data_IF_214696695197
#
_entry.id   IF_214696695197
#
_cell.length_a   1.000
_cell.length_b   1.000
_cell.length_c   1.000
_cell.angle_alpha   90.00
_cell.angle_beta   90.00
_cell.angle_gamma   90.00
#
_symmetry.space_group_name_H-M   'P 1'
#
loop_
_entity.id
_entity.type
_entity.pdbx_description
1 polymer ?
#
# COMPACT_ATOMS: atom_id res chain seq x y z
N UNK A 1 18.80 -23.85 -53.21
CA UNK A 1 19.22 -24.76 -53.96
C UNK A 1 17.85 -25.94 -53.78
N UNK A 2 16.91 -25.78 -55.02
CA UNK A 2 15.78 -26.60 -55.27
C UNK A 2 16.04 -27.81 -56.35
N UNK A 3 15.07 -29.04 -55.59
CA UNK A 3 15.76 -30.10 -56.36
C UNK A 3 14.19 -31.05 -56.46
N UNK A 4 14.07 -31.03 -57.44
CA UNK A 4 13.19 -31.93 -58.21
C UNK A 4 13.51 -33.33 -58.72
N UNK A 5 12.85 -34.02 -57.99
CA UNK A 5 12.92 -35.58 -58.73
C UNK A 5 11.54 -35.87 -58.80
N UNK A 6 11.37 -36.82 -60.52
CA UNK A 6 10.16 -37.31 -60.82
C UNK A 6 10.40 -38.49 -61.05
N UNK A 7 10.08 -39.47 -60.37
CA UNK A 7 10.53 -41.42 -60.88
C UNK A 7 9.04 -41.90 -61.38
N UNK A 8 8.75 -42.82 -62.60
CA UNK A 8 7.95 -43.71 -62.91
C UNK A 8 8.29 -45.22 -62.56
N UNK A 9 8.07 -45.76 -61.67
CA UNK A 9 7.81 -47.14 -61.58
C UNK A 9 6.49 -48.24 -61.97
N UNK A 10 6.78 -48.58 -63.44
CA UNK A 10 5.41 -49.63 -64.36
C UNK A 10 5.16 -50.43 -63.17
N UNK A 11 6.11 -51.34 -62.70
CA UNK A 11 5.43 -52.09 -61.97
C UNK A 11 4.94 -51.75 -60.57
N UNK A 12 5.36 -51.11 -60.00
CA UNK A 12 4.57 -50.80 -58.91
C UNK A 12 2.90 -50.22 -58.91
N UNK A 13 2.66 -49.83 -60.41
CA UNK A 13 1.17 -49.49 -60.94
C UNK A 13 0.17 -50.19 -61.56
N UNK A 14 1.12 -51.65 -61.31
CA UNK A 14 0.28 -52.37 -62.28
C UNK A 14 -0.27 -52.29 -63.78
N UNK A 15 1.02 -51.53 -64.13
CA UNK A 15 0.32 -51.19 -65.46
C UNK A 15 1.03 -51.94 -66.96
N UNK A 16 0.80 -52.72 -67.20
CA UNK A 16 1.22 -53.74 -67.96
C UNK A 16 0.66 -53.62 -69.44
N UNK A 17 1.50 -53.00 -69.86
CA UNK A 17 1.34 -52.63 -71.59
C UNK A 17 2.88 -51.68 -72.01
N UNK A 18 3.48 -51.98 -72.45
CA UNK A 18 3.89 -51.43 -73.07
C UNK A 18 5.80 -50.37 -73.07
N UNK A 19 6.83 -51.36 -72.56
CA UNK A 19 7.89 -51.29 -73.20
C UNK A 19 8.89 -49.90 -73.02
N UNK A 20 8.02 -49.12 -71.25
CA UNK A 20 9.48 -48.37 -70.47
C UNK A 20 9.58 -48.66 -69.19
N UNK A 21 10.89 -49.05 -69.46
CA UNK A 21 11.45 -49.13 -67.70
C UNK A 21 11.24 -48.46 -66.80
N UNK A 22 11.57 -48.56 -64.97
CA UNK A 22 11.84 -47.29 -63.79
C UNK A 22 12.35 -46.49 -64.69
N UNK A 23 12.24 -44.97 -64.82
CA UNK A 23 12.32 -43.56 -64.78
C UNK A 23 12.75 -42.53 -63.78
N UNK A 24 13.72 -42.17 -63.74
CA UNK A 24 14.29 -40.91 -62.98
C UNK A 24 14.45 -40.26 -63.85
N UNK A 25 14.03 -38.89 -63.48
CA UNK A 25 14.47 -37.44 -63.63
C UNK A 25 14.39 -36.57 -62.62
N UNK A 26 15.24 -35.92 -63.08
CA UNK A 26 15.93 -34.62 -61.57
C UNK A 26 16.09 -33.34 -62.17
N UNK A 27 15.95 -32.51 -61.82
CA UNK A 27 15.62 -31.07 -62.04
C UNK A 27 15.99 -30.73 -60.85
N UNK A 28 17.40 -29.73 -61.08
CA UNK A 28 17.91 -29.39 -59.68
C UNK A 28 18.86 -27.81 -60.65
N UNK A 29 18.52 -27.14 -59.62
CA UNK A 29 19.37 -25.35 -59.33
C UNK A 29 20.45 -25.60 -58.41
N UNK A 30 21.80 -24.75 -59.03
CA UNK A 30 22.70 -25.45 -58.01
C UNK A 30 23.86 -23.52 -58.54
N UNK A 31 24.27 -23.45 -56.65
CA UNK A 31 25.61 -22.02 -57.64
C UNK A 31 26.67 -22.77 -57.28
N UNK A 32 27.61 -21.87 -57.77
CA UNK A 32 29.08 -22.14 -57.45
C UNK A 32 29.70 -22.13 -56.38
N UNK A 33 30.30 -23.14 -55.81
CA UNK A 33 30.62 -23.84 -54.38
C UNK A 33 31.91 -22.60 -54.25
N UNK A 34 32.27 -21.76 -54.80
CA UNK A 34 32.51 -20.18 -54.94
C UNK A 34 32.06 -18.87 -54.66
N UNK A 35 30.58 -19.11 -54.13
CA UNK A 35 29.93 -17.90 -53.99
C UNK A 35 28.99 -18.74 -52.69
N UNK A 36 29.18 -17.21 -51.88
CA UNK A 36 28.22 -17.91 -50.82
C UNK A 36 26.96 -17.58 -51.12
N UNK A 37 26.03 -18.57 -50.97
CA UNK A 37 24.09 -18.81 -50.79
C UNK A 37 23.59 -17.79 -49.70
N UNK A 38 22.59 -16.71 -50.38
CA UNK A 38 22.06 -16.14 -48.59
C UNK A 38 20.64 -16.24 -49.40
N UNK A 39 19.68 -16.97 -48.21
CA UNK A 39 18.65 -17.05 -48.72
C UNK A 39 17.69 -15.48 -49.12
N UNK A 40 16.70 -15.69 -49.87
CA UNK A 40 15.96 -13.85 -50.22
C UNK A 40 15.49 -13.50 -49.24
N UNK A 41 15.98 -12.30 -48.52
CA UNK A 41 15.29 -11.75 -47.82
C UNK A 41 14.12 -11.50 -47.13
N UNK A 42 12.97 -11.86 -46.72
CA UNK A 42 11.66 -12.01 -46.66
C UNK A 42 11.74 -11.05 -45.33
N UNK A 43 10.71 -9.72 -45.32
CA UNK A 43 10.17 -9.09 -44.50
C UNK A 43 9.34 -10.07 -43.36
N UNK A 44 9.44 -10.00 -42.71
CA UNK A 44 8.41 -10.51 -41.55
C UNK A 44 6.99 -9.69 -41.33
N UNK A 45 6.24 -10.04 -41.43
CA UNK A 45 4.84 -9.04 -41.57
C UNK A 45 4.84 -8.37 -39.61
N UNK A 46 4.85 -7.26 -40.11
CA UNK A 46 5.03 -6.11 -38.80
C UNK A 46 3.64 -6.27 -38.22
N UNK A 47 3.45 -6.07 -36.83
CA UNK A 47 1.62 -5.83 -36.36
C UNK A 47 1.57 -3.94 -36.19
N UNK A 48 0.54 -4.23 -36.97
CA UNK A 48 -0.12 -2.99 -37.43
C UNK A 48 -0.52 -1.53 -36.13
N UNK A 49 -0.08 -1.79 -34.85
CA UNK A 49 -0.55 -1.29 -33.56
C UNK A 49 -0.33 -1.85 -32.51
N UNK A 50 -0.64 -1.18 -31.01
CA UNK A 50 -0.88 -1.59 -30.03
C UNK A 50 -1.88 -2.51 -29.88
N UNK A 51 -2.12 -3.54 -29.16
CA UNK A 51 -2.87 -4.38 -29.09
C UNK A 51 -3.19 -4.57 -26.95
N UNK A 52 -5.02 -5.59 -27.22
CA UNK A 52 -4.95 -5.16 -25.73
C UNK A 52 -5.04 -6.68 -25.30
N UNK A 53 -4.25 -6.93 -24.41
CA UNK A 53 -4.12 -8.10 -23.28
C UNK A 53 -4.66 -8.24 -22.15
N UNK A 54 -4.86 -9.45 -21.55
CA UNK A 54 -5.42 -9.86 -20.08
C UNK A 54 -4.21 -10.54 -19.48
N UNK A 55 -3.99 -9.84 -18.42
CA UNK A 55 -2.61 -10.27 -17.25
C UNK A 55 -2.75 -12.15 -17.32
N UNK A 56 -2.54 -12.77 -17.27
CA UNK A 56 -2.58 -14.29 -17.08
C UNK A 56 -1.77 -15.20 -16.28
N UNK A 57 -2.31 -16.33 -15.54
CA UNK A 57 -1.10 -16.94 -14.81
C UNK A 57 -1.86 -18.13 -13.92
N UNK A 58 -1.21 -19.02 -13.40
CA UNK A 58 -1.36 -20.29 -12.57
C UNK A 58 -3.32 -20.02 -11.85
N UNK A 59 -4.01 -21.57 -11.70
CA UNK A 59 -5.22 -21.21 -11.10
C UNK A 59 -5.16 -20.85 -9.86
N UNK A 60 -5.73 -19.97 -9.02
CA UNK A 60 -6.08 -19.57 -7.49
C UNK A 60 -4.66 -18.61 -7.07
N UNK A 61 -3.78 -18.10 -8.33
CA UNK A 61 -2.66 -17.01 -8.10
C UNK A 61 -3.45 -15.46 -8.74
N UNK A 62 -3.21 -14.77 -8.11
CA UNK A 62 -3.27 -13.20 -8.06
C UNK A 62 -2.24 -12.61 -8.72
N UNK A 63 -0.94 -12.57 -8.69
CA UNK A 63 -0.08 -11.91 -8.92
C UNK A 63 1.30 -13.07 -9.68
N UNK A 64 1.27 -12.71 -10.90
CA UNK A 64 2.33 -13.98 -11.54
C UNK A 64 3.51 -13.71 -12.72
N UNK A 65 4.70 -13.30 -11.85
CA UNK A 65 5.68 -13.07 -12.11
C UNK A 65 7.05 -13.61 -12.12
N UNK A 66 7.98 -13.51 -13.13
CA UNK A 66 9.31 -14.18 -13.26
C UNK A 66 10.50 -13.32 -12.45
N UNK A 67 11.54 -13.41 -11.80
CA UNK A 67 13.10 -13.33 -11.93
C UNK A 67 13.12 -11.59 -12.45
N UNK A 68 13.01 -11.69 -13.44
CA UNK A 68 13.32 -10.30 -14.39
C UNK A 68 12.05 -9.69 -14.09
N UNK A 69 11.03 -9.85 -13.54
CA UNK A 69 9.81 -8.77 -13.54
C UNK A 69 8.78 -9.22 -14.47
N UNK A 70 8.87 -9.64 -15.63
CA UNK A 70 8.08 -9.86 -17.29
C UNK A 70 6.92 -10.88 -16.32
N UNK A 71 5.87 -10.72 -17.13
CA UNK A 71 4.71 -11.37 -16.57
C UNK A 71 4.08 -11.80 -18.12
N UNK A 72 3.01 -12.60 -18.35
CA UNK A 72 2.45 -13.27 -19.26
C UNK A 72 0.94 -12.92 -19.44
N UNK A 73 0.38 -13.03 -20.84
CA UNK A 73 -0.59 -12.24 -21.15
C UNK A 73 -1.80 -13.37 -21.82
N UNK A 74 -2.90 -13.24 -21.94
CA UNK A 74 -3.41 -13.71 -22.62
C UNK A 74 -4.44 -12.65 -23.68
N UNK A 75 -4.26 -13.05 -25.32
CA UNK A 75 -4.40 -11.78 -26.38
C UNK A 75 -6.03 -12.22 -26.70
N UNK A 76 -7.03 -11.19 -26.90
CA UNK A 76 -8.04 -11.18 -27.01
C UNK A 76 -8.43 -11.52 -28.28
N UNK A 77 -7.77 -12.15 -29.12
CA UNK A 77 -7.65 -12.78 -30.35
C UNK A 77 -7.53 -14.11 -30.86
N UNK A 78 -6.44 -14.73 -29.70
CA UNK A 78 -5.97 -15.85 -29.19
C UNK A 78 -7.34 -17.16 -29.20
N UNK A 79 -7.75 -17.93 -29.74
CA UNK A 79 -8.70 -18.73 -30.32
C UNK A 79 -8.02 -20.55 -29.62
N UNK A 80 -7.10 -20.46 -29.26
CA UNK A 80 -6.07 -21.97 -29.58
C UNK A 80 -6.26 -21.89 -27.66
N UNK A 81 -4.80 -20.95 -27.70
CA UNK A 81 -4.69 -20.98 -26.12
C UNK A 81 -5.22 -21.06 -24.89
N UNK A 82 -5.25 -21.50 -23.92
CA UNK A 82 -6.30 -21.14 -22.59
C UNK A 82 -5.20 -20.12 -21.84
N UNK A 83 -6.35 -18.98 -21.09
CA UNK A 83 -6.02 -17.77 -20.35
C UNK A 83 -5.51 -18.74 -19.59
N UNK A 84 -4.22 -19.17 -19.39
CA UNK A 84 -3.24 -19.57 -17.96
C UNK A 84 -1.99 -19.28 -18.12
N UNK A 85 -1.47 -19.66 -17.26
CA UNK A 85 0.30 -19.58 -17.27
C UNK A 85 1.22 -20.02 -18.76
N UNK A 86 0.48 -20.59 -19.74
CA UNK A 86 1.12 -20.98 -20.94
C UNK A 86 1.01 -20.22 -22.03
N UNK A 87 -0.29 -19.33 -21.59
CA UNK A 87 -0.79 -18.28 -22.87
C UNK A 87 0.26 -17.25 -23.86
N UNK A 88 1.28 -17.05 -23.07
CA UNK A 88 2.29 -16.12 -23.80
C UNK A 88 3.61 -16.59 -23.52
N UNK A 89 4.51 -16.19 -24.20
CA UNK A 89 6.21 -15.93 -23.63
C UNK A 89 6.10 -14.53 -22.35
N UNK A 90 7.41 -14.74 -21.51
CA UNK A 90 7.68 -14.02 -20.36
C UNK A 90 7.67 -12.72 -21.16
N UNK A 91 6.34 -11.46 -21.23
CA UNK A 91 6.75 -10.38 -21.67
C UNK A 91 7.09 -8.82 -20.66
N UNK A 92 8.09 -8.67 -20.73
CA UNK A 92 8.72 -7.28 -20.02
C UNK A 92 7.37 -6.54 -20.02
N UNK A 93 7.19 -5.12 -18.63
CA UNK A 93 6.55 -4.57 -18.50
C UNK A 93 6.95 -2.96 -18.26
N UNK A 94 6.47 -2.04 -19.11
CA UNK A 94 7.36 -1.04 -18.81
C UNK A 94 6.53 -0.24 -17.08
N UNK A 95 7.79 0.65 -16.32
CA UNK A 95 7.48 1.07 -15.58
C UNK A 95 7.96 2.72 -15.75
N UNK A 96 7.48 4.08 -15.23
CA UNK A 96 7.61 5.17 -15.14
C UNK A 96 8.90 5.25 -14.68
N UNK A 97 9.69 4.92 -14.10
CA UNK A 97 11.19 5.25 -13.53
C UNK A 97 11.40 3.72 -13.35
N UNK A 98 13.08 2.83 -13.34
CA UNK A 98 13.51 1.89 -13.03
C UNK A 98 15.49 2.08 -12.97
N UNK A 99 16.03 1.61 -12.60
CA UNK A 99 17.28 1.70 -12.38
C UNK A 99 17.44 0.06 -12.30
N UNK A 100 19.18 -0.30 -12.02
CA UNK A 100 19.84 -0.92 -10.89
C UNK A 100 19.64 -1.05 -10.06
N UNK A 101 18.34 -1.96 -8.65
CA UNK A 101 18.32 -1.61 -7.23
C UNK A 101 17.28 -0.29 -7.15
N UNK A 102 16.74 0.41 -8.30
CA UNK A 102 15.89 1.49 -7.48
C UNK A 102 14.82 1.75 -8.49
N UNK A 103 13.82 2.44 -8.23
CA UNK A 103 12.73 2.65 -9.09
C UNK A 103 11.21 2.48 -8.61
N UNK A 104 10.46 2.95 -9.49
CA UNK A 104 8.69 2.27 -9.22
C UNK A 104 8.24 0.88 -9.91
N UNK A 105 7.76 0.33 -8.94
CA UNK A 105 7.76 -1.12 -9.33
C UNK A 105 5.93 -1.38 -8.66
N UNK A 106 5.32 -1.05 -9.88
CA UNK A 106 4.18 -2.18 -9.59
C UNK A 106 3.29 -3.11 -10.48
N UNK A 107 3.48 -4.47 -10.09
CA UNK A 107 3.31 -5.46 -10.98
C UNK A 107 1.84 -5.75 -11.30
N UNK A 108 1.52 -5.76 -12.46
CA UNK A 108 -0.12 -6.20 -13.11
C UNK A 108 -0.02 -7.59 -12.53
N UNK A 109 -1.56 -7.48 -12.02
CA UNK A 109 -2.10 -8.34 -11.80
C UNK A 109 -2.81 -9.37 -12.12
N UNK A 110 -3.41 -10.36 -12.33
CA UNK A 110 -3.68 -11.51 -12.97
C UNK A 110 -4.99 -11.03 -13.30
N UNK A 111 -5.72 -10.57 -14.21
CA UNK A 111 -7.29 -10.35 -14.83
C UNK A 111 -7.21 -8.53 -15.42
N UNK A 112 -6.01 -8.21 -14.65
CA UNK A 112 -5.85 -6.51 -15.34
C UNK A 112 -5.62 -6.50 -16.55
N UNK A 113 -6.18 -5.79 -17.47
CA UNK A 113 -5.89 -5.50 -19.11
C UNK A 113 -4.99 -4.53 -19.10
N UNK A 114 -4.26 -4.77 -20.07
CA UNK A 114 -2.72 -4.68 -20.85
C UNK A 114 -2.75 -4.12 -21.65
N UNK A 115 -1.84 -3.08 -22.24
CA UNK A 115 -1.23 -2.56 -23.64
C UNK A 115 -0.02 -3.02 -23.59
N UNK A 116 -0.57 -3.99 -24.62
CA UNK A 116 0.89 -4.33 -25.79
C UNK A 116 1.61 -3.91 -26.80
N UNK A 117 2.38 -3.40 -26.76
CA UNK A 117 3.20 -2.66 -28.58
C UNK A 117 4.39 -3.43 -28.27
N UNK A 118 4.73 -2.97 -30.01
CA UNK A 118 5.42 -4.24 -30.58
C UNK A 118 7.13 -3.42 -30.80
N UNK A 119 8.11 -3.49 -30.47
CA UNK A 119 9.28 -2.84 -30.92
C UNK A 119 9.68 -2.55 -32.51
N UNK A 120 9.77 -1.70 -32.69
CA UNK A 120 10.13 -1.93 -34.39
C UNK A 120 8.68 -2.69 -35.14
N UNK A 121 7.69 -2.79 -34.95
CA UNK A 121 6.23 -3.57 -35.26
C UNK A 121 6.69 -5.09 -34.97
N UNK A 122 7.57 -5.31 -34.64
CA UNK A 122 7.80 -7.03 -34.75
C UNK A 122 7.71 -7.77 -33.59
N UNK A 123 6.90 -8.84 -33.79
CA UNK A 123 5.72 -9.71 -33.27
C UNK A 123 6.50 -10.04 -32.33
N UNK A 124 7.25 -10.74 -32.36
CA UNK A 124 8.51 -11.79 -31.51
C UNK A 124 9.16 -10.43 -30.28
N UNK A 125 8.50 -9.33 -30.75
CA UNK A 125 9.40 -8.31 -29.63
C UNK A 125 8.28 -7.42 -28.60
N UNK A 126 7.16 -8.08 -28.11
CA UNK A 126 6.24 -7.71 -27.19
C UNK A 126 7.10 -6.99 -26.14
N UNK A 127 6.40 -5.52 -25.55
CA UNK A 127 6.31 -5.03 -24.48
C UNK A 127 5.20 -4.38 -24.12
N UNK A 128 4.58 -4.69 -22.61
CA UNK A 128 3.85 -4.00 -22.06
C UNK A 128 3.82 -2.75 -21.70
N UNK A 129 3.09 -1.58 -22.07
CA UNK A 129 2.91 -0.15 -21.96
C UNK A 129 2.49 0.02 -21.44
N UNK A 130 1.45 -0.48 -20.75
CA UNK A 130 0.44 0.52 -19.88
C UNK A 130 -0.70 -0.34 -19.04
N UNK A 131 -1.61 -0.14 -18.46
CA UNK A 131 -2.74 -0.79 -17.63
C UNK A 131 -3.66 -0.22 -18.18
N UNK A 132 -4.88 -0.19 -18.65
CA UNK A 132 -6.54 0.23 -18.68
C UNK A 132 -7.07 -0.19 -17.72
N UNK A 133 -8.11 0.94 -17.34
CA UNK A 133 -9.39 0.65 -16.71
C UNK A 133 -10.96 0.45 -17.72
N UNK A 134 -11.41 -0.68 -17.36
CA UNK A 134 -12.26 -1.37 -18.17
C UNK A 134 -13.62 -1.88 -17.26
N UNK A 135 -14.63 -2.25 -18.12
CA UNK A 135 -16.12 -2.79 -17.26
C UNK A 135 -15.99 -3.66 -16.27
N UNK A 136 -14.92 -4.44 -15.69
CA UNK A 136 -14.25 -5.83 -14.98
C UNK A 136 -13.84 -4.85 -14.17
N UNK A 137 -12.04 -4.06 -14.72
CA UNK A 137 -11.24 -3.22 -13.78
C UNK A 137 -11.90 -2.27 -13.67
N UNK A 138 -13.03 -1.82 -12.45
CA UNK A 138 -12.88 0.25 -12.70
C UNK A 138 -11.69 0.26 -11.84
N UNK A 139 -12.08 1.87 -12.18
CA UNK A 139 -10.95 3.00 -11.18
C UNK A 139 -10.98 2.52 -9.77
N UNK A 140 -10.24 2.77 -9.13
CA UNK A 140 -10.38 2.69 -7.27
C UNK A 140 -11.13 4.10 -7.27
N UNK A 141 -11.97 4.79 -7.47
CA UNK A 141 -12.26 5.78 -6.69
C UNK A 141 -13.96 5.93 -7.84
N UNK A 142 -14.86 6.59 -7.03
CA UNK A 142 -16.50 6.34 -7.49
C UNK A 142 -16.38 7.58 -8.32
N UNK A 143 -16.60 7.59 -9.54
CA UNK A 143 -15.87 8.61 -11.17
C UNK A 143 -17.37 8.90 -11.50
N UNK A 144 -17.76 9.63 -11.30
CA UNK A 144 -17.36 11.21 -11.93
C UNK A 144 -17.56 11.85 -10.72
N UNK A 145 -17.77 11.79 -9.38
CA UNK A 145 -17.99 11.59 -7.77
C UNK A 145 -16.80 12.40 -7.52
N UNK A 146 -15.84 11.66 -7.68
CA UNK A 146 -14.64 11.31 -6.90
C UNK A 146 -13.01 11.81 -7.83
N UNK A 147 -13.80 12.85 -9.09
CA UNK A 147 -12.66 13.24 -9.57
C UNK A 147 -11.72 14.37 -9.21
N UNK A 148 -11.33 14.90 -8.12
CA UNK A 148 -11.13 15.61 -7.60
C UNK A 148 -9.76 15.17 -6.62
N UNK A 149 -10.08 13.62 -6.30
CA UNK A 149 -9.21 12.60 -5.85
C UNK A 149 -7.73 12.46 -6.63
N UNK A 150 -6.82 12.36 -6.52
CA UNK A 150 -5.80 10.95 -6.58
C UNK A 150 -5.28 10.21 -5.98
N UNK A 151 -5.14 8.84 -6.20
CA UNK A 151 -4.54 7.84 -5.45
C UNK A 151 -3.83 6.88 -5.74
N UNK A 152 -3.00 6.62 -4.71
CA UNK A 152 -1.69 5.36 -4.85
C UNK A 152 -2.55 3.94 -4.43
N UNK A 153 -3.71 3.25 -5.08
CA UNK A 153 -4.02 2.33 -3.70
C UNK A 153 -3.73 0.82 -4.45
N UNK A 154 -3.12 -0.16 -3.32
CA UNK A 154 -2.78 -1.23 -3.20
C UNK A 154 -3.57 -2.25 -2.98
N UNK A 155 -3.79 -3.31 -3.02
CA UNK A 155 -4.70 -4.26 -2.23
C UNK A 155 -3.77 -5.79 -1.98
N UNK A 156 -4.79 -6.05 -0.83
CA UNK A 156 -3.78 -7.12 0.12
C UNK A 156 -3.92 -8.86 -1.09
N UNK A 157 -2.98 -9.38 -1.07
CA UNK A 157 -2.44 -10.22 -1.79
C UNK A 157 -3.32 -11.39 -1.03
N UNK A 158 -4.57 -12.10 -2.14
CA UNK A 158 -5.18 -13.47 -1.51
C UNK A 158 -5.94 -12.38 -0.04
N UNK A 159 -6.33 -11.59 0.22
CA UNK A 159 -7.22 -10.61 1.26
C UNK A 159 -7.79 -9.17 1.05
N UNK A 160 -8.81 -8.90 1.77
CA UNK A 160 -9.79 -8.15 1.22
C UNK A 160 -9.25 -6.46 1.96
N UNK A 161 -7.92 -6.29 2.06
CA UNK A 161 -7.42 -5.29 2.45
C UNK A 161 -6.73 -4.60 1.72
N UNK A 162 -6.07 -3.28 1.40
CA UNK A 162 -5.46 -2.25 1.00
C UNK A 162 -4.09 -0.84 1.86
N UNK A 163 -3.76 -0.69 0.98
CA UNK A 163 -2.71 0.43 1.96
C UNK A 163 -2.82 1.76 0.12
N UNK A 164 -2.95 2.82 1.11
CA UNK A 164 -3.23 3.70 0.11
C UNK A 164 -2.36 5.09 0.56
N UNK A 165 -2.46 5.65 -0.60
CA UNK A 165 -1.98 7.24 -0.01
C UNK A 165 -2.63 8.17 -1.14
N UNK A 166 -3.94 9.04 -0.58
CA UNK A 166 -4.63 9.57 -1.80
C UNK A 166 -4.30 11.20 -1.33
N UNK A 167 -4.98 12.05 -1.86
CA UNK A 167 -4.62 13.35 -2.30
C UNK A 167 -6.09 13.65 -2.53
N UNK A 168 -6.88 14.82 -2.34
CA UNK A 168 -8.17 15.33 -1.94
C UNK A 168 -7.75 16.71 -2.49
N UNK A 169 -8.30 17.34 -3.61
CA UNK A 169 -7.96 19.20 -4.06
C UNK A 169 -8.79 19.19 -4.41
N UNK A 170 -10.19 18.93 -4.05
CA UNK A 170 -11.53 19.47 -3.76
C UNK A 170 -11.29 21.13 -3.00
N UNK A 171 -11.73 22.13 -3.17
CA UNK A 171 -11.32 23.27 -2.66
C UNK A 171 -11.96 23.01 -1.51
N UNK A 172 -11.52 23.78 -0.11
CA UNK A 172 -11.51 23.83 0.75
C UNK A 172 -12.22 22.38 1.91
N UNK A 173 -11.59 20.96 0.98
CA UNK A 173 -11.82 19.86 1.56
C UNK A 173 -10.47 19.36 1.50
N UNK A 174 -9.23 19.84 1.39
CA UNK A 174 -7.99 19.13 1.01
C UNK A 174 -7.53 18.71 1.75
N UNK A 175 -7.25 17.49 1.58
CA UNK A 175 -6.60 16.30 2.32
C UNK A 175 -5.15 15.79 1.67
N UNK A 176 -3.99 15.14 2.48
CA UNK A 176 -3.49 14.09 2.22
C UNK A 176 -3.86 12.80 3.13
N UNK A 177 -4.68 11.73 2.69
CA UNK A 177 -4.77 10.41 3.41
C UNK A 177 -3.36 9.81 3.15
N UNK A 178 -3.63 9.18 4.53
CA UNK A 178 -2.30 8.02 4.29
C UNK A 178 -2.87 6.54 5.23
N UNK A 179 -2.98 5.58 4.71
CA UNK A 179 -4.14 4.16 5.18
C UNK A 179 -2.96 3.10 4.93
N UNK A 180 -2.34 2.75 6.19
CA UNK A 180 -1.56 0.96 6.23
C UNK A 180 -2.26 0.30 7.20
N UNK A 181 -2.87 -0.58 6.00
CA UNK A 181 -3.58 -2.23 6.34
C UNK A 181 -3.23 -2.60 7.70
N UNK A 182 -1.83 -2.25 8.15
CA UNK A 182 -1.59 -3.40 8.97
C UNK A 182 -0.44 -2.43 9.61
N UNK A 183 1.00 -2.34 9.08
CA UNK A 183 1.44 -1.96 10.19
C UNK A 183 2.39 -0.78 9.59
N UNK A 184 2.48 0.43 9.71
CA UNK A 184 3.71 1.64 9.01
C UNK A 184 4.63 1.72 10.12
N UNK A 185 5.63 1.64 8.81
CA UNK A 185 6.68 2.16 9.51
C UNK A 185 7.80 3.43 9.05
N UNK A 186 7.83 4.27 9.78
CA UNK A 186 8.77 5.67 9.32
C UNK A 186 10.51 5.11 9.72
N UNK A 187 11.03 5.75 8.79
CA UNK A 187 12.63 5.51 9.48
C UNK A 187 13.09 6.89 8.98
N UNK A 188 14.08 7.56 9.61
CA UNK A 188 14.45 9.03 9.39
C UNK A 188 15.53 8.75 9.94
N UNK A 189 17.30 9.24 8.59
CA UNK A 189 18.32 9.06 9.25
C UNK A 189 18.69 10.27 9.66
N UNK A 190 17.79 11.23 9.99
CA UNK A 190 18.61 12.39 10.54
C UNK A 190 17.30 13.28 11.02
N UNK A 191 16.75 13.85 10.29
CA UNK A 191 16.38 15.07 11.23
C UNK A 191 14.43 14.80 10.86
N UNK A 192 13.50 14.85 11.75
CA UNK A 192 12.29 15.20 11.10
C UNK A 192 12.04 16.20 11.59
N UNK A 193 11.33 17.63 11.10
CA UNK A 193 10.53 18.54 11.58
C UNK A 193 8.84 18.32 11.43
N UNK A 194 8.09 18.81 12.10
CA UNK A 194 6.58 18.88 11.80
C UNK A 194 6.30 20.18 12.36
N UNK A 195 5.63 20.92 11.31
CA UNK A 195 5.14 22.66 11.81
C UNK A 195 3.08 22.03 11.40
N UNK A 196 2.32 22.34 12.21
CA UNK A 196 1.22 22.59 12.39
C UNK A 196 0.43 23.43 12.94
N UNK A 197 -0.05 23.89 11.72
CA UNK A 197 -0.69 25.47 11.90
C UNK A 197 -2.14 25.42 12.66
N UNK A 198 -2.83 24.28 13.11
CA UNK A 198 -3.73 24.14 13.69
C UNK A 198 -3.69 23.37 15.25
N UNK A 199 -4.35 21.87 15.25
CA UNK A 199 -4.75 20.69 15.69
C UNK A 199 -3.78 20.01 15.32
N UNK A 200 -3.34 18.92 16.24
CA UNK A 200 -2.72 17.64 16.36
C UNK A 200 -2.77 16.99 17.04
N UNK A 201 -3.85 15.26 16.76
CA UNK A 201 -4.42 14.96 17.35
C UNK A 201 -3.83 13.61 17.29
N UNK A 202 -3.67 12.03 18.33
CA UNK A 202 -2.75 11.49 18.59
C UNK A 202 -3.55 10.26 19.38
N UNK A 203 -4.14 9.44 18.89
CA UNK A 203 -4.91 8.57 19.95
C UNK A 203 -4.05 7.05 19.00
N UNK A 204 -3.93 6.31 20.38
CA UNK A 204 -2.90 5.16 20.68
C UNK A 204 -3.97 4.17 21.38
N UNK A 205 -4.75 3.45 20.79
CA UNK A 205 -5.42 1.86 21.65
C UNK A 205 -4.85 1.28 22.64
N UNK A 206 -4.08 1.02 22.55
CA UNK A 206 -3.35 0.32 23.72
C UNK A 206 -1.46 1.04 23.97
N UNK A 207 -0.73 0.88 23.82
CA UNK A 207 0.90 1.27 24.31
C UNK A 207 1.86 2.21 23.44
N UNK A 208 2.40 3.39 23.92
CA UNK A 208 2.78 4.78 23.74
C UNK A 208 3.64 4.66 24.07
N UNK A 209 5.37 4.30 23.74
CA UNK A 209 6.36 4.84 24.04
C UNK A 209 7.18 5.79 23.76
N UNK A 210 7.82 6.85 24.24
CA UNK A 210 8.70 7.61 23.88
C UNK A 210 10.33 7.62 24.45
N UNK A 211 10.86 7.59 23.34
CA UNK A 211 12.08 7.67 24.29
C UNK A 211 13.42 8.26 23.48
N UNK A 212 13.55 9.61 24.05
CA UNK A 212 14.69 10.02 23.76
C UNK A 212 15.92 9.95 24.88
N UNK A 213 17.12 9.61 23.77
CA UNK A 213 18.68 9.32 24.84
C UNK A 213 19.70 10.76 25.03
N UNK A 214 18.47 12.45 24.89
CA UNK A 214 19.27 13.42 24.86
C UNK A 214 18.84 13.94 26.03
N UNK A 215 18.08 15.17 25.30
CA UNK A 215 16.87 15.72 25.83
C UNK A 215 15.56 15.79 25.32
N UNK A 216 14.39 15.86 25.99
CA UNK A 216 13.23 16.10 25.96
C UNK A 216 12.41 17.63 26.26
N UNK A 217 11.97 18.59 25.58
CA UNK A 217 11.48 19.98 25.49
C UNK A 217 10.20 19.96 25.63
N UNK A 218 9.00 19.96 26.48
CA UNK A 218 8.07 20.29 26.28
C UNK A 218 7.44 21.81 26.78
N UNK A 219 6.82 23.09 25.72
CA UNK A 219 6.40 23.90 26.08
C UNK A 219 4.91 24.21 25.80
N UNK A 220 4.23 24.55 26.19
CA UNK A 220 2.87 24.98 25.95
C UNK A 220 2.57 26.48 26.68
N UNK A 221 1.65 27.54 25.83
CA UNK A 221 1.16 29.23 25.63
C UNK A 221 0.30 28.61 27.08
N UNK A 222 -0.35 27.97 27.11
CA UNK A 222 -1.48 27.46 28.27
C UNK A 222 -1.29 26.36 29.16
N UNK A 223 -1.99 25.65 29.14
CA UNK A 223 -2.30 24.54 29.85
C UNK A 223 -1.52 22.90 29.60
N UNK A 224 -0.81 22.26 30.60
CA UNK A 224 -0.43 20.73 30.11
C UNK A 224 -1.06 20.15 31.14
N UNK A 225 -2.09 19.32 30.43
CA UNK A 225 -2.42 18.41 31.07
C UNK A 225 -2.42 17.19 31.38
N UNK A 226 -1.54 16.31 32.79
CA UNK A 226 -1.09 14.82 32.61
C UNK A 226 -2.34 14.43 33.70
N UNK A 227 -3.21 13.21 32.76
CA UNK A 227 -3.95 12.17 33.74
C UNK A 227 -3.50 10.68 33.16
N UNK A 228 -3.86 10.04 34.51
CA UNK A 228 -3.95 8.48 34.42
C UNK A 228 -5.21 8.09 35.03
N UNK A 229 -5.08 6.89 34.82
CA UNK A 229 -6.96 6.71 35.33
C UNK A 229 -5.93 5.44 36.58
N UNK A 230 -4.24 5.25 37.01
CA UNK A 230 -3.99 4.11 37.93
C UNK A 230 -2.79 5.05 38.65
N UNK A 231 -1.48 5.16 37.87
CA UNK A 231 -0.23 5.33 39.22
C UNK A 231 0.42 6.59 37.90
N UNK A 232 1.09 7.88 38.29
CA UNK A 232 1.72 8.34 37.53
C UNK A 232 3.31 8.15 38.22
N UNK A 233 4.18 7.99 37.57
CA UNK A 233 5.58 7.92 38.01
C UNK A 233 6.36 9.15 37.42
N UNK A 234 7.40 9.41 38.04
CA UNK A 234 8.45 10.74 37.99
C UNK A 234 9.59 10.44 38.93
N UNK A 235 10.48 9.81 37.69
CA UNK A 235 11.42 9.54 38.44
C UNK A 235 12.65 10.58 38.02
N UNK A 236 13.38 11.73 38.32
CA UNK A 236 14.71 11.96 38.44
C UNK A 236 15.85 11.32 39.11
N UNK A 237 16.96 11.37 38.40
CA UNK A 237 18.16 10.47 39.05
C UNK A 237 19.19 11.76 39.85
N UNK A 238 18.84 12.99 39.35
CA UNK A 238 19.54 13.98 39.87
C UNK A 238 18.78 14.84 40.69
N UNK A 239 17.70 16.11 39.89
CA UNK A 239 17.14 16.32 40.51
C UNK A 239 15.64 16.83 40.19
N UNK A 240 14.39 16.80 40.99
CA UNK A 240 12.99 16.95 40.46
C UNK A 240 12.74 18.40 40.35
N UNK A 241 12.78 19.08 40.09
CA UNK A 241 12.64 20.61 40.56
C UNK A 241 11.27 21.25 39.49
N UNK A 242 10.47 21.81 40.78
CA UNK A 242 9.00 21.83 40.39
C UNK A 242 8.86 23.59 40.95
N UNK A 243 8.17 24.35 39.99
CA UNK A 243 8.00 26.11 40.52
C UNK A 243 6.62 26.25 39.65
N UNK A 244 5.99 26.56 41.06
CA UNK A 244 4.13 27.62 40.57
C UNK A 244 4.93 28.95 40.91
N UNK A 245 4.24 29.85 39.99
CA UNK A 245 4.01 30.89 40.05
C UNK A 245 3.18 31.57 41.31
N UNK A 246 1.84 31.22 41.46
CA UNK A 246 1.36 31.56 42.46
C UNK A 246 0.64 30.39 43.23
N UNK A 247 0.86 29.25 42.88
CA UNK A 247 1.02 27.68 43.76
C UNK A 247 1.28 26.26 43.52
N UNK A 248 1.46 25.57 44.28
CA UNK A 248 1.59 24.26 44.18
C UNK A 248 0.59 23.32 45.04
N UNK A 249 -0.15 22.79 44.53
CA UNK A 249 -0.92 22.30 45.36
C UNK A 249 -0.75 20.56 45.20
N UNK A 250 -0.46 20.14 46.65
CA UNK A 250 -0.38 18.29 46.56
C UNK A 250 -1.15 18.04 47.96
N UNK A 251 -2.06 17.21 46.96
CA UNK A 251 -3.69 16.64 47.60
C UNK A 251 -3.49 15.08 47.16
N UNK A 252 -3.42 14.43 48.40
CA UNK A 252 -4.20 12.73 48.39
C UNK A 252 -4.97 12.43 49.49
N UNK A 253 -6.10 11.84 48.65
CA UNK A 253 -7.02 11.28 49.78
C UNK A 253 -6.50 10.79 50.75
N UNK A 254 -5.68 9.97 51.23
CA UNK A 254 -5.38 8.83 52.31
C UNK A 254 -3.83 9.51 53.18
N UNK A 255 -2.69 9.17 51.69
CA UNK A 255 -1.49 9.68 53.09
C UNK A 255 -0.90 10.50 51.69
N UNK A 256 -0.04 11.73 51.80
CA UNK A 256 1.08 12.21 52.02
C UNK A 256 2.55 11.88 52.65
N UNK A 257 3.13 11.27 51.64
CA UNK A 257 4.42 10.87 52.40
C UNK A 257 5.73 11.81 51.66
N UNK A 258 6.60 12.66 52.53
CA UNK A 258 7.64 13.32 51.82
C UNK A 258 8.87 12.62 52.91
N UNK A 259 9.59 12.49 51.98
CA UNK A 259 10.53 11.41 52.58
C UNK A 259 12.04 12.22 52.17
N UNK A 260 13.24 12.60 52.88
CA UNK A 260 14.21 12.86 52.51
C UNK A 260 15.45 12.44 53.10
N UNK A 261 16.72 11.69 52.66
CA UNK A 261 17.68 11.13 53.28
C UNK A 261 18.24 11.72 54.09
N UNK A 262 18.68 13.12 54.09
CA UNK A 262 19.60 13.98 55.02
C UNK A 262 18.43 15.03 55.27
N UNK A 263 17.79 15.82 54.71
CA UNK A 263 17.57 16.97 55.10
C UNK A 263 16.05 17.70 54.18
N UNK A 264 14.96 17.83 55.21
CA UNK A 264 13.52 18.45 54.95
C UNK A 264 13.45 19.93 55.33
N UNK A 265 13.25 20.75 54.47
CA UNK A 265 13.26 22.03 54.57
C UNK A 265 11.62 22.55 54.19
N UNK A 266 10.59 23.03 55.41
CA UNK A 266 9.29 23.78 54.58
C UNK A 266 9.89 25.04 55.17
N UNK A 267 9.54 26.05 54.37
CA UNK A 267 10.20 27.52 54.25
C UNK A 267 8.60 28.10 53.82
N UNK A 268 8.22 29.39 54.71
CA UNK A 268 6.88 30.33 54.35
C UNK A 268 7.61 31.40 55.04
N UNK A 269 6.97 32.78 54.28
CA UNK A 269 7.11 34.24 54.90
C UNK A 269 8.54 34.73 56.08
N UNK A 270 9.81 33.79 55.20
CA UNK A 270 11.22 34.32 56.38
C UNK A 270 11.12 33.07 57.47
N UNK A 271 10.11 32.08 57.88
CA UNK A 271 10.14 31.38 58.32
C UNK A 271 10.34 29.65 57.84
N UNK A 272 11.15 29.25 58.46
CA UNK A 272 11.41 27.56 58.12
C UNK A 272 10.74 26.62 59.85
N UNK A 273 10.72 25.47 59.08
CA UNK A 273 10.94 24.30 60.15
C UNK A 273 11.72 23.45 59.15
N UNK A 274 12.60 22.73 59.83
CA UNK A 274 13.97 22.33 59.14
C UNK A 274 13.91 20.55 60.23
N UNK A 275 13.89 19.44 59.47
CA UNK A 275 14.34 18.40 59.91
C UNK A 275 15.31 17.32 58.95
N UNK A 276 16.58 17.19 60.11
CA UNK A 276 17.77 16.43 59.57
C UNK A 276 18.32 15.71 60.86
N UNK A 277 19.06 15.20 60.85
CA UNK A 277 19.92 14.04 61.80
C UNK A 277 20.39 14.38 62.89
N UNK A 278 20.16 15.95 63.11
CA UNK A 278 19.85 16.70 64.90
C UNK A 278 18.68 16.98 65.28
N UNK A 279 17.68 16.62 64.64
CA UNK A 279 16.62 16.65 65.02
C UNK A 279 15.29 17.71 63.92
N UNK A 280 14.41 18.48 65.08
CA UNK A 280 13.41 19.20 64.53
C UNK A 280 13.57 20.59 64.92
N UNK A 281 14.21 21.47 64.05
CA UNK A 281 14.24 23.13 64.40
C UNK A 281 13.76 24.10 63.81
N UNK A 282 13.06 24.79 64.50
CA UNK A 282 12.00 26.06 64.26
C UNK A 282 12.56 27.39 63.74
N UNK A 283 12.57 28.04 63.44
CA UNK A 283 13.27 29.37 63.22
C UNK A 283 11.98 30.32 64.31
N UNK A 284 11.05 30.10 64.22
CA UNK A 284 9.97 30.99 65.07
C UNK A 284 8.88 29.65 66.24
N UNK A 285 8.29 30.45 66.93
CA UNK A 285 7.92 29.35 68.26
C UNK A 285 6.16 28.76 67.62
N UNK A 286 6.36 27.07 67.63
CA UNK A 286 5.41 26.24 67.44
C UNK A 286 4.37 26.84 68.05
N UNK A 287 3.37 26.82 67.54
CA UNK A 287 1.64 27.05 68.30
C UNK A 287 1.32 25.85 67.99
N UNK A 288 1.05 25.05 69.07
CA UNK A 288 0.16 23.62 69.30
C UNK A 288 -1.71 24.51 69.17
N UNK A 289 -2.13 24.30 68.11
CA UNK A 289 -3.28 25.14 68.60
C UNK A 289 -4.50 24.87 67.40
N UNK A 290 -5.77 24.93 67.06
CA UNK A 290 -6.89 25.09 66.13
C UNK A 290 -6.60 26.26 65.13
N UNK A 291 -5.87 26.03 64.09
CA UNK A 291 -5.83 27.03 63.03
C UNK A 291 -6.60 26.70 61.96
N UNK A 292 -7.26 27.43 61.19
CA UNK A 292 -7.93 27.16 59.81
C UNK A 292 -6.55 26.61 58.71
N UNK A 293 -6.91 25.25 57.74
CA UNK A 293 -5.65 24.99 57.02
C UNK A 293 -6.21 25.86 55.90
N UNK A 294 -5.21 26.10 55.04
CA UNK A 294 -5.29 26.69 53.68
C UNK A 294 -5.88 26.19 52.82
N UNK A 295 -6.83 26.34 51.53
CA UNK A 295 -7.30 25.95 50.45
C UNK A 295 -6.88 26.35 49.86
N UNK A 296 -6.43 24.91 48.80
CA UNK A 296 -5.65 24.96 47.14
C UNK A 296 -7.24 25.37 46.58
N UNK A 297 -6.88 25.83 45.28
CA UNK A 297 -7.82 26.38 44.19
C UNK A 297 -8.53 25.32 43.25
N UNK A 298 -8.42 23.97 43.98
CA UNK A 298 -8.89 22.37 43.13
C UNK A 298 -8.35 22.15 42.03
N UNK A 299 -8.69 21.06 41.31
CA UNK A 299 -8.44 20.31 40.21
C UNK A 299 -8.99 20.85 38.93
N UNK A 300 -8.57 21.55 38.27
CA UNK A 300 -8.56 21.74 36.60
C UNK A 300 -8.43 21.25 35.27
N UNK A 301 -8.47 19.83 35.18
CA UNK A 301 -7.78 18.86 34.47
C UNK A 301 -8.92 19.26 33.50
N UNK A 302 -8.27 19.41 32.12
CA UNK A 302 -9.40 19.17 30.91
C UNK A 302 -8.51 18.10 30.18
N UNK A 303 -9.36 16.61 30.15
CA UNK A 303 -9.74 15.54 29.11
C UNK A 303 -9.74 16.07 27.67
N UNK A 304 -9.22 15.42 27.03
CA UNK A 304 -8.93 15.33 25.67
C UNK A 304 -10.27 15.26 24.92
N UNK A 305 -11.76 16.24 25.18
CA UNK A 305 -12.77 16.01 24.50
C UNK A 305 -12.59 15.86 23.35
N UNK A 306 -12.03 16.42 22.54
CA UNK A 306 -11.72 16.57 21.63
C UNK A 306 -11.22 15.26 20.31
N UNK A 307 -10.55 14.33 20.73
CA UNK A 307 -10.34 13.00 20.35
C UNK A 307 -11.60 12.55 19.78
N UNK A 308 -12.83 12.44 20.66
CA UNK A 308 -14.10 11.52 20.60
C UNK A 308 -14.89 12.34 19.28
N UNK A 309 -14.64 13.78 18.91
CA UNK A 309 -15.51 14.09 18.19
C UNK A 309 -15.04 13.81 16.51
N UNK A 310 -13.76 13.92 16.37
CA UNK A 310 -12.89 13.69 15.08
C UNK A 310 -13.23 11.90 14.91
N UNK A 311 -12.79 11.22 15.79
CA UNK A 311 -12.81 9.66 15.46
C UNK A 311 -14.35 9.27 15.04
N UNK A 312 -15.25 10.00 15.00
CA UNK A 312 -16.72 9.29 14.73
C UNK A 312 -16.80 9.76 13.12
N UNK A 313 -16.06 10.53 12.34
CA UNK A 313 -15.82 11.22 11.05
C UNK A 313 -14.86 10.60 9.99
N UNK A 314 -14.00 9.72 10.93
CA UNK A 314 -13.42 8.47 9.89
C UNK A 314 -13.77 7.22 10.24
N UNK A 315 -15.12 7.08 9.79
CA UNK A 315 -15.42 5.98 9.20
C UNK A 315 -14.66 5.44 7.82
N UNK A 316 -13.69 4.58 7.80
CA UNK A 316 -13.65 4.18 6.42
C UNK A 316 -14.74 3.48 5.59
N UNK A 317 -14.89 4.24 5.04
CA UNK A 317 -15.56 3.81 3.57
C UNK A 317 -14.99 2.71 2.91
N UNK A 318 -15.41 1.45 3.86
CA UNK A 318 -14.96 -0.28 3.00
C UNK A 318 -15.69 0.16 1.94
N UNK A 319 -15.14 -0.18 0.69
CA UNK A 319 -15.57 -0.51 -0.18
C UNK A 319 -16.43 -1.27 -0.86
N UNK A 320 -17.94 -1.65 -1.01
CA UNK A 320 -18.85 -2.98 -0.47
C UNK A 320 -17.88 -3.90 -2.02
N UNK A 321 -17.46 -4.97 -1.01
CA UNK A 321 -16.94 -6.35 -1.67
C UNK A 321 -17.65 -6.23 -2.98
N UNK A 322 -16.09 -6.31 -3.88
CA UNK A 322 -16.39 -6.97 -5.20
C UNK A 322 -16.67 -8.63 -5.01
N UNK A 323 -18.03 -8.60 -5.36
CA UNK A 323 -18.76 -10.27 -5.37
C UNK A 323 -17.96 -11.27 -6.31
N UNK A 324 -17.35 -12.10 -5.39
CA UNK A 324 -16.41 -13.21 -5.65
C UNK A 324 -17.24 -13.93 -6.86
N UNK A 325 -16.80 -13.69 -7.90
CA UNK A 325 -17.21 -13.92 -9.47
C UNK A 325 -17.13 -15.57 -9.11
N UNK A 326 -18.38 -16.26 -9.30
CA UNK A 326 -18.07 -17.90 -9.41
C UNK A 326 -17.81 -18.88 -10.72
N UNK A 327 -16.76 -19.10 -10.41
CA UNK A 327 -16.57 -19.66 -11.84
C UNK A 327 -17.51 -20.66 -13.13
N UNK A 328 -18.53 -19.78 -13.54
CA UNK A 328 -19.31 -20.27 -14.34
C UNK A 328 -20.02 -18.85 -14.92
N UNK A 329 -19.75 -18.68 -16.15
CA UNK A 329 -19.80 -17.07 -17.05
C UNK A 329 -20.78 -16.91 -16.48
N UNK A 330 -20.50 -15.01 -16.30
CA UNK A 330 -21.83 -14.33 -16.37
C UNK A 330 -22.13 -14.01 -17.89
N UNK A 331 -23.97 -14.17 -17.15
CA UNK A 331 -24.47 -13.95 -18.57
C UNK A 331 -24.70 -12.49 -19.20
N UNK A 332 -24.49 -12.15 -20.22
CA UNK A 332 -24.23 -10.89 -20.38
C UNK A 332 -25.52 -10.06 -20.75
N UNK A 333 -26.82 -10.71 -21.32
CA UNK A 333 -28.04 -10.27 -21.03
C UNK A 333 -28.47 -9.97 -19.61
N UNK A 334 -28.31 -11.08 -18.62
CA UNK A 334 -28.21 -10.72 -17.13
C UNK A 334 -27.79 -8.99 -16.74
N UNK A 335 -26.39 -8.94 -17.23
CA UNK A 335 -25.52 -7.73 -16.57
C UNK A 335 -26.31 -6.53 -17.22
N UNK A 336 -26.71 -6.62 -18.98
CA UNK A 336 -27.15 -5.37 -19.11
C UNK A 336 -28.78 -4.86 -18.50
N UNK A 337 -29.38 -6.33 -18.40
CA UNK A 337 -30.91 -5.53 -17.39
C UNK A 337 -31.05 -5.73 -16.30
N UNK A 338 -29.42 -5.38 -15.26
CA UNK A 338 -29.39 -5.00 -14.14
C UNK A 338 -28.94 -3.67 -14.15
N UNK A 339 -28.14 -3.21 -15.19
CA UNK A 339 -27.53 -1.79 -15.53
C UNK A 339 -29.01 -1.16 -16.52
N UNK A 340 -29.66 -1.36 -16.79
CA UNK A 340 -30.77 -0.99 -17.45
C UNK A 340 -32.17 -0.30 -15.98
N UNK A 341 -31.68 -1.40 -15.12
CA UNK A 341 -33.28 -1.25 -14.34
C UNK A 341 -32.45 -0.66 -13.08
N UNK A 342 -31.10 -0.19 -13.04
CA UNK A 342 -30.12 0.75 -11.59
C UNK A 342 -30.19 -0.15 -10.75
N UNK A 343 -30.40 -1.83 -10.63
CA UNK A 343 -29.59 -2.39 -9.88
C UNK A 343 -28.13 -3.08 -9.27
N UNK A 344 -28.00 -2.72 -8.18
CA UNK A 344 -26.48 -2.77 -7.48
C UNK A 344 -26.12 -4.32 -7.18
N UNK A 345 -26.87 -5.04 -6.81
CA UNK A 345 -26.77 -6.87 -6.74
C UNK A 345 -27.46 -7.43 -7.42
N UNK A 346 -26.96 -8.24 -8.45
CA UNK A 346 -27.41 -9.15 -9.13
C UNK A 346 -28.03 -10.78 -7.94
N UNK A 347 -29.27 -10.83 -7.60
CA UNK A 347 -29.24 -11.87 -6.70
C UNK A 347 -30.33 -12.88 -7.85
N UNK A 348 -29.67 -14.57 -7.77
CA UNK A 348 -29.61 -15.56 -8.76
C UNK A 348 -30.72 -16.52 -8.01
N UNK A 349 -32.10 -16.58 -8.23
CA UNK A 349 -33.13 -17.40 -7.67
C UNK A 349 -32.49 -18.81 -8.46
N UNK A 350 -32.31 -19.96 -7.95
CA UNK A 350 -32.11 -21.18 -7.44
C UNK A 350 -33.35 -21.65 -8.51
N UNK A 351 -33.68 -22.11 -9.94
CA UNK A 351 -34.69 -22.86 -9.86
C UNK A 351 -34.82 -24.30 -9.80
#
# INVERSE_FOLDING_TARGET
VTIHHYGKCPQALQEASGGSGTSLHNEFSFISGYKDWRALYRYKPLADGDEVATVVGPAGEEIYVNKEGCIRVHFHWDRYDKADENASCWIRFAQGWNGSGYGFMAVPRIGQEVIVSYLNGDIDRPIVTGCTYNGLNRPPLDLPAEKTRTTFKTRTHKGDGFNELRFEDAKDQEEVFIHAQRDMKTQILNDETVDIANNRLHHVKHDAHLRVDNEYRVLANNDISVSTGKKLHVKADDALLMQGGNEIHLRSGTTLVIDAGGELTLQAAGHFLKIDAGGITSSAGINFGSGVPGIGSGWGGKLPDMLQKEMKQVSVDIPAQIPKIPGKGLCISCLLKAELEGATTIIRKQS
#
